data_IF_727098298744
#
_entry.id   IF_727098298744
#
_cell.length_a   1.000
_cell.length_b   1.000
_cell.length_c   1.000
_cell.angle_alpha   90.00
_cell.angle_beta   90.00
_cell.angle_gamma   90.00
#
_symmetry.space_group_name_H-M   'P 1'
#
loop_
_entity.id
_entity.type
_entity.pdbx_description
1 polymer ?
#
# COMPACT_ATOMS: atom_id res chain seq x y z
N UNK A 1 -2.89 -30.02 -3.31
CA UNK A 1 -1.41 -29.40 -3.01
C UNK A 1 -1.28 -28.26 -3.50
N UNK A 2 -2.21 -27.27 -2.63
CA UNK A 2 -1.97 -25.73 -3.08
C UNK A 2 -0.37 -25.15 -3.12
N UNK A 3 0.06 -24.96 -4.31
CA UNK A 3 1.28 -24.34 -5.29
C UNK A 3 0.73 -23.10 -4.43
N UNK A 4 1.54 -22.35 -3.47
CA UNK A 4 1.48 -21.01 -3.12
C UNK A 4 2.75 -20.41 -3.81
N UNK A 5 2.03 -19.69 -5.29
CA UNK A 5 3.02 -19.24 -6.40
C UNK A 5 3.67 -18.41 -5.31
N UNK A 6 4.91 -18.17 -5.59
CA UNK A 6 5.93 -17.66 -5.14
C UNK A 6 5.38 -16.02 -5.71
N UNK A 7 5.67 -14.98 -4.76
CA UNK A 7 5.26 -13.41 -5.53
C UNK A 7 6.45 -12.90 -6.31
N UNK A 8 6.06 -13.43 -7.72
CA UNK A 8 6.95 -13.28 -8.32
C UNK A 8 6.48 -11.44 -9.00
N UNK A 9 7.62 -10.68 -9.80
CA UNK A 9 7.20 -9.61 -10.50
C UNK A 9 6.42 -9.50 -11.52
N UNK A 10 5.59 -8.90 -11.90
CA UNK A 10 4.73 -9.08 -13.59
C UNK A 10 5.58 -8.89 -14.58
N UNK A 11 6.48 -8.19 -14.45
CA UNK A 11 7.69 -7.43 -15.47
C UNK A 11 8.84 -8.24 -15.47
N UNK A 12 8.82 -8.81 -15.98
CA UNK A 12 10.08 -9.80 -16.30
C UNK A 12 11.48 -9.05 -16.51
N UNK A 13 12.52 -9.25 -16.25
CA UNK A 13 13.78 -8.53 -15.99
C UNK A 13 14.22 -8.21 -17.50
N UNK A 14 14.37 -7.14 -17.93
CA UNK A 14 14.95 -6.51 -19.25
C UNK A 14 13.68 -5.80 -19.55
N UNK A 15 12.26 -6.07 -19.28
CA UNK A 15 11.12 -5.16 -19.79
C UNK A 15 11.37 -3.81 -19.43
N UNK A 16 11.32 -2.88 -20.18
CA UNK A 16 11.40 -1.49 -20.64
C UNK A 16 10.14 -0.99 -20.09
N UNK A 17 10.41 -0.51 -18.98
CA UNK A 17 9.01 0.23 -18.17
C UNK A 17 8.51 1.90 -18.87
N UNK A 18 8.00 1.61 -19.91
CA UNK A 18 7.08 2.42 -20.50
C UNK A 18 6.72 3.84 -19.79
N UNK A 19 7.08 5.25 -20.32
CA UNK A 19 6.63 6.32 -19.28
C UNK A 19 6.69 6.95 -18.17
N UNK A 20 7.97 6.24 -17.71
CA UNK A 20 8.16 6.39 -16.01
C UNK A 20 8.80 7.18 -16.38
N UNK A 21 9.92 7.50 -17.28
CA UNK A 21 10.86 8.72 -17.52
C UNK A 21 10.10 10.32 -17.65
N UNK A 22 10.33 10.94 -16.86
CA UNK A 22 10.23 12.67 -17.75
C UNK A 22 11.14 13.61 -17.51
N UNK A 23 12.14 13.38 -18.05
CA UNK A 23 13.07 13.99 -18.72
C UNK A 23 13.57 13.68 -20.57
N UNK A 24 13.39 15.15 -20.36
CA UNK A 24 13.54 15.02 -22.54
C UNK A 24 15.10 13.81 -22.69
N UNK A 25 16.17 14.29 -22.12
CA UNK A 25 16.98 13.14 -22.65
C UNK A 25 17.39 12.06 -21.93
N UNK A 26 16.48 11.41 -21.19
CA UNK A 26 15.97 10.59 -20.07
C UNK A 26 15.93 9.31 -21.33
N UNK A 27 16.54 8.46 -20.60
CA UNK A 27 15.48 6.94 -20.86
C UNK A 27 14.71 6.14 -20.24
N UNK A 28 14.03 5.66 -20.75
CA UNK A 28 13.38 4.83 -19.52
C UNK A 28 13.96 3.60 -18.92
N UNK A 29 13.18 3.60 -17.81
CA UNK A 29 14.13 2.17 -16.54
C UNK A 29 13.77 0.61 -16.99
N UNK A 30 14.82 0.49 -17.16
CA UNK A 30 14.60 -1.29 -17.76
C UNK A 30 14.36 -2.29 -16.11
N UNK A 31 13.45 -3.16 -15.77
CA UNK A 31 13.23 -3.78 -14.72
C UNK A 31 14.34 -4.78 -14.82
N UNK A 32 14.89 -4.68 -13.55
CA UNK A 32 15.72 -5.82 -13.32
C UNK A 32 14.99 -7.25 -12.70
N UNK A 33 16.54 -7.93 -11.88
CA UNK A 33 15.73 -9.38 -11.04
C UNK A 33 14.74 -8.97 -10.36
N UNK A 34 14.22 -9.80 -9.46
CA UNK A 34 13.60 -9.29 -8.38
C UNK A 34 14.11 -9.71 -7.09
N UNK A 35 15.47 -10.14 -7.17
CA UNK A 35 16.50 -10.29 -6.06
C UNK A 35 17.14 -9.43 -5.98
N UNK A 36 17.33 -8.41 -7.18
CA UNK A 36 17.83 -6.69 -6.86
C UNK A 36 16.90 -6.11 -6.11
N UNK A 37 15.97 -6.08 -6.17
CA UNK A 37 14.92 -5.62 -5.26
C UNK A 37 15.05 -5.74 -4.21
N UNK A 38 14.90 -4.68 -3.23
CA UNK A 38 14.67 -4.56 -1.69
C UNK A 38 13.82 -5.27 -1.09
N UNK A 39 14.08 -6.54 -0.27
CA UNK A 39 12.55 -7.06 0.01
C UNK A 39 11.61 -6.24 0.61
N UNK A 40 11.75 -4.99 1.21
CA UNK A 40 10.79 -4.40 1.23
C UNK A 40 9.33 -4.12 0.12
N UNK A 41 10.09 -3.91 -1.16
CA UNK A 41 8.83 -4.05 -2.24
C UNK A 41 7.95 -5.25 -1.94
N UNK A 42 8.25 -6.37 -1.93
CA UNK A 42 7.17 -7.32 -1.87
C UNK A 42 6.47 -7.77 -0.73
N UNK A 43 6.55 -7.04 0.57
CA UNK A 43 5.65 -6.69 1.73
C UNK A 43 4.20 -5.70 1.52
N UNK A 44 4.67 -4.97 0.42
CA UNK A 44 3.74 -3.69 0.18
C UNK A 44 2.57 -4.67 -0.47
N UNK A 45 2.47 -5.72 -1.17
CA UNK A 45 1.42 -6.03 -0.98
C UNK A 45 0.36 -7.03 -0.27
N UNK A 46 1.17 -7.31 1.21
CA UNK A 46 0.78 -8.36 2.28
C UNK A 46 -0.70 -7.01 2.43
N UNK A 47 -1.88 -8.03 3.42
CA UNK A 47 -2.76 -6.98 3.50
C UNK A 47 -2.73 -6.05 4.26
N UNK A 48 -3.32 -5.07 4.72
CA UNK A 48 -3.06 -4.36 5.69
C UNK A 48 -3.92 -4.82 7.36
N UNK A 49 -3.15 -4.41 8.41
CA UNK A 49 -3.77 -5.24 9.24
C UNK A 49 -4.86 -4.65 9.67
N UNK A 50 -5.70 -4.85 10.45
CA UNK A 50 -6.43 -4.18 11.31
C UNK A 50 -6.18 -3.63 12.59
N UNK A 51 -6.19 -2.41 12.29
CA UNK A 51 -5.56 -1.27 12.85
C UNK A 51 -6.39 -1.56 14.27
N UNK A 52 -7.93 -1.45 14.10
CA UNK A 52 -8.43 -1.32 15.38
C UNK A 52 -8.00 -2.43 16.25
N UNK A 53 -8.15 -3.86 15.68
CA UNK A 53 -7.50 -5.16 16.44
C UNK A 53 -6.83 -5.01 17.33
N UNK A 54 -5.51 -4.15 16.47
CA UNK A 54 -4.09 -4.66 17.11
C UNK A 54 -3.71 -4.10 18.39
N UNK A 55 -2.69 -4.54 19.14
CA UNK A 55 -2.83 -4.43 20.45
C UNK A 55 -1.64 -3.34 21.08
N UNK A 56 -0.84 -2.73 20.28
CA UNK A 56 -0.12 -1.70 19.89
C UNK A 56 -1.12 -0.24 19.58
N UNK A 57 -1.24 0.22 21.18
CA UNK A 57 -2.36 1.66 20.69
C UNK A 57 -1.19 2.60 20.85
N UNK A 58 -0.42 2.71 20.48
CA UNK A 58 0.69 3.96 20.42
C UNK A 58 0.92 3.27 18.94
N UNK A 59 0.52 2.90 17.77
CA UNK A 59 0.65 2.75 16.03
C UNK A 59 0.24 4.20 15.56
N UNK A 60 0.75 4.86 14.72
CA UNK A 60 0.17 5.77 14.08
C UNK A 60 -0.97 5.63 12.79
N UNK A 61 -0.79 4.61 12.23
CA UNK A 61 -1.77 4.00 12.05
C UNK A 61 -3.73 3.71 12.88
N UNK A 62 -2.75 3.37 13.93
CA UNK A 62 -3.97 2.56 14.70
C UNK A 62 -4.63 4.56 14.95
N UNK A 63 -3.75 4.82 15.61
CA UNK A 63 -4.34 6.53 16.11
C UNK A 63 -5.10 7.11 14.93
N UNK A 64 -4.38 7.15 13.55
CA UNK A 64 -5.50 8.06 12.26
C UNK A 64 -6.62 7.08 12.54
N UNK A 65 -6.79 5.65 11.82
CA UNK A 65 -8.45 5.15 11.81
C UNK A 65 -9.28 5.42 13.01
N UNK A 66 -8.92 5.81 14.29
CA UNK A 66 -9.81 6.23 15.72
C UNK A 66 -9.92 7.17 15.19
N UNK A 67 -8.87 8.17 14.77
CA UNK A 67 -9.37 9.82 14.53
C UNK A 67 -10.28 9.89 13.28
N UNK A 68 -10.16 9.28 12.21
CA UNK A 68 -11.26 9.29 11.17
C UNK A 68 -12.39 8.80 11.55
N UNK A 69 -13.00 7.51 12.38
CA UNK A 69 -13.53 7.04 12.81
C UNK A 69 -14.48 7.85 13.88
N UNK A 70 -13.50 8.65 14.44
CA UNK A 70 -14.39 9.54 15.75
C UNK A 70 -14.99 10.50 14.77
N UNK A 71 -14.30 11.49 13.92
CA UNK A 71 -14.94 12.69 12.64
C UNK A 71 -16.09 12.39 11.96
N UNK A 72 -15.73 10.62 11.60
CA UNK A 72 -17.40 10.21 10.88
C UNK A 72 -18.55 10.19 11.84
N UNK A 73 -18.14 9.99 12.99
CA UNK A 73 -19.26 9.53 14.00
C UNK A 73 -19.48 10.61 14.39
N UNK A 74 -19.26 11.75 15.04
CA UNK A 74 -19.26 12.97 15.02
C UNK A 74 -20.10 13.49 13.68
N UNK A 75 -20.01 13.86 12.36
CA UNK A 75 -20.67 14.01 11.34
C UNK A 75 -22.28 13.53 11.07
N UNK A 76 -22.12 12.07 11.25
CA UNK A 76 -23.25 11.63 11.47
C UNK A 76 -24.29 12.10 12.25
N UNK A 77 -24.00 12.03 13.80
CA UNK A 77 -24.40 12.54 14.85
C UNK A 77 -24.89 14.22 14.59
N UNK A 78 -24.35 14.85 14.02
CA UNK A 78 -24.90 16.54 13.67
C UNK A 78 -25.70 16.23 12.64
N UNK A 79 -25.84 14.97 11.32
CA UNK A 79 -26.64 15.02 10.38
C UNK A 79 -28.21 14.43 11.22
N UNK A 80 -28.29 13.55 12.08
CA UNK A 80 -29.91 13.17 12.91
C UNK A 80 -29.71 13.83 13.49
N UNK A 81 -29.44 14.92 14.14
CA UNK A 81 -29.90 16.00 15.13
C UNK A 81 -30.55 17.12 14.18
N UNK A 82 -30.36 17.18 13.13
CA UNK A 82 -31.10 18.14 12.06
C UNK A 82 -32.00 17.96 11.85
N UNK A 83 -33.32 17.00 12.27
CA UNK A 83 -34.52 17.08 12.04
C UNK A 83 -35.89 17.29 13.15
#
# INVERSE_FOLDING_TARGET
MFLATAIISSCKKGTVLKGINVLKDGQDPVAMDDSEYPAWLWKLLDPKPDYLALEDKLDINYLRTITRAKIRANTLAKQTKSF
#
